data_IF_110099864137
#
_entry.id   IF_110099864137
#
_cell.length_a   1.000
_cell.length_b   1.000
_cell.length_c   1.000
_cell.angle_alpha   90.00
_cell.angle_beta   90.00
_cell.angle_gamma   90.00
#
_symmetry.space_group_name_H-M   'P 1'
#
loop_
_entity.id
_entity.type
_entity.pdbx_description
1 polymer ?
#
# COMPACT_ATOMS: atom_id res chain seq x y z
N UNK A 1 -49.58 -4.74 -21.04
CA UNK A 1 -50.01 -3.74 -21.11
C UNK A 1 -49.66 -2.86 -20.08
N UNK A 2 -48.50 -2.51 -20.32
CA UNK A 2 -47.77 -1.81 -19.02
C UNK A 2 -48.44 -0.23 -19.32
N UNK A 3 -49.41 -0.19 -18.28
CA UNK A 3 -49.57 1.15 -17.22
C UNK A 3 -48.58 1.92 -17.15
N UNK A 4 -47.92 2.61 -17.74
CA UNK A 4 -46.95 3.80 -17.81
C UNK A 4 -48.29 5.14 -17.22
N UNK A 5 -47.92 5.32 -15.25
CA UNK A 5 -49.29 6.21 -14.99
C UNK A 5 -48.05 7.54 -15.08
N UNK A 6 -48.25 8.32 -15.83
CA UNK A 6 -47.58 9.41 -15.92
C UNK A 6 -48.02 10.35 -14.89
N UNK A 7 -46.75 10.42 -13.73
CA UNK A 7 -46.98 11.17 -13.00
C UNK A 7 -46.14 12.60 -13.06
N UNK A 8 -47.25 13.52 -13.60
CA UNK A 8 -46.30 14.61 -13.96
C UNK A 8 -45.90 15.56 -12.81
N UNK A 9 -45.16 15.16 -12.16
CA UNK A 9 -44.44 15.60 -11.40
C UNK A 9 -43.36 16.64 -11.45
N UNK A 10 -43.64 17.70 -11.29
CA UNK A 10 -43.05 18.70 -11.56
C UNK A 10 -42.41 19.24 -10.07
N UNK A 11 -40.88 19.95 -9.95
CA UNK A 11 -40.27 20.23 -9.08
C UNK A 11 -40.25 21.84 -8.69
N UNK A 12 -40.15 22.09 -7.69
CA UNK A 12 -40.59 23.59 -7.73
C UNK A 12 -38.96 24.30 -7.71
N UNK A 13 -39.03 25.37 -8.79
CA UNK A 13 -37.86 26.27 -8.67
C UNK A 13 -37.45 27.17 -8.43
N UNK A 14 -38.89 28.14 -7.79
CA UNK A 14 -38.43 28.99 -6.26
C UNK A 14 -37.31 29.16 -5.82
N UNK A 15 -36.62 28.28 -5.36
CA UNK A 15 -35.07 27.93 -4.56
C UNK A 15 -34.21 27.66 -5.12
N UNK A 16 -34.17 28.06 -6.51
CA UNK A 16 -32.76 27.30 -6.71
C UNK A 16 -31.89 28.84 -6.90
N UNK A 17 -32.43 30.02 -7.11
CA UNK A 17 -31.57 31.29 -6.75
C UNK A 17 -30.60 30.96 -5.63
N UNK A 18 -29.62 30.80 -5.15
CA UNK A 18 -29.00 30.48 -3.99
C UNK A 18 -28.11 31.87 -4.62
N UNK A 19 -27.51 32.98 -3.17
CA UNK A 19 -26.09 33.66 -3.39
C UNK A 19 -25.02 33.19 -3.75
N UNK A 20 -24.67 33.50 -4.52
CA UNK A 20 -22.70 33.08 -4.83
C UNK A 20 -23.11 32.23 -5.50
N UNK A 21 -23.36 31.59 -6.23
CA UNK A 21 -23.31 30.43 -7.58
C UNK A 21 -24.43 30.34 -8.40
N UNK A 22 -23.99 29.86 -9.34
CA UNK A 22 -24.69 29.66 -10.66
C UNK A 22 -25.57 28.31 -10.53
N UNK A 23 -27.10 27.90 -11.38
CA UNK A 23 -27.06 26.81 -11.58
C UNK A 23 -27.77 26.36 -13.28
N UNK A 24 -27.35 25.18 -13.53
CA UNK A 24 -28.05 24.72 -14.73
C UNK A 24 -29.08 23.05 -14.68
N UNK A 25 -30.24 23.43 -15.09
CA UNK A 25 -30.88 22.50 -14.95
C UNK A 25 -31.40 21.64 -16.17
N UNK A 26 -31.76 20.26 -16.54
CA UNK A 26 -32.06 19.43 -18.08
C UNK A 26 -33.63 20.09 -17.85
N UNK A 27 -34.59 19.76 -17.36
CA UNK A 27 -35.37 20.26 -16.86
C UNK A 27 -36.40 20.29 -15.82
N UNK A 28 -37.71 20.05 -15.12
CA UNK A 28 -37.42 20.15 -14.20
C UNK A 28 -38.80 19.18 -13.55
N UNK A 29 -39.19 18.02 -14.53
CA UNK A 29 -39.96 16.54 -14.42
C UNK A 29 -38.89 15.87 -14.01
N UNK A 30 -39.28 14.68 -13.66
CA UNK A 30 -38.99 13.27 -12.64
C UNK A 30 -37.92 12.98 -13.49
N UNK A 31 -37.01 12.78 -12.79
CA UNK A 31 -35.66 12.40 -12.98
C UNK A 31 -35.09 13.23 -13.79
N UNK A 32 -35.28 14.55 -13.66
CA UNK A 32 -34.51 15.40 -14.55
C UNK A 32 -33.30 16.05 -13.48
N UNK A 33 -32.28 16.77 -13.88
CA UNK A 33 -30.93 16.96 -12.77
C UNK A 33 -30.75 18.64 -13.01
N UNK A 34 -30.45 18.55 -11.78
CA UNK A 34 -29.96 20.72 -11.46
C UNK A 34 -28.36 20.46 -11.17
N UNK A 35 -27.65 21.19 -11.76
CA UNK A 35 -26.42 20.97 -11.30
C UNK A 35 -25.51 22.47 -10.57
N UNK A 36 -25.32 22.37 -9.72
CA UNK A 36 -24.93 24.12 -8.99
C UNK A 36 -23.35 24.55 -9.26
N UNK A 37 -22.70 25.83 -9.60
CA UNK A 37 -21.74 25.85 -9.87
C UNK A 37 -21.26 27.12 -8.74
N UNK A 38 -20.64 27.34 -7.90
CA UNK A 38 -20.49 28.49 -7.18
C UNK A 38 -19.58 29.38 -7.84
N UNK A 39 -19.58 30.86 -8.10
CA UNK A 39 -19.29 31.81 -8.54
C UNK A 39 -18.06 32.02 -8.17
N UNK A 40 -17.02 33.05 -8.60
CA UNK A 40 -15.52 32.45 -8.99
C UNK A 40 -15.43 33.75 -7.55
N UNK A 41 -13.76 32.81 -6.90
CA UNK A 41 -13.86 33.22 -5.32
C UNK A 41 -14.11 32.43 -4.40
N UNK A 42 -15.63 32.12 -4.65
CA UNK A 42 -16.56 30.61 -3.72
C UNK A 42 -16.18 29.41 -3.76
N UNK A 43 -15.97 28.99 -2.63
CA UNK A 43 -16.31 27.52 -3.06
C UNK A 43 -17.07 26.58 -2.07
N UNK A 44 -17.33 25.25 -2.34
CA UNK A 44 -18.34 24.62 -1.99
C UNK A 44 -17.70 24.04 -1.01
N UNK A 45 -18.42 24.65 0.16
CA UNK A 45 -18.49 23.92 1.81
C UNK A 45 -19.56 22.85 2.30
N UNK A 46 -20.50 22.75 1.78
CA UNK A 46 -21.55 22.22 2.07
C UNK A 46 -22.78 21.70 1.19
N UNK A 47 -23.50 20.95 1.20
CA UNK A 47 -24.51 20.33 0.52
C UNK A 47 -23.95 19.21 -0.78
N UNK A 48 -25.49 19.61 -1.62
CA UNK A 48 -25.36 18.69 -3.04
C UNK A 48 -25.02 19.59 -4.22
N UNK A 49 -24.43 19.55 -4.83
CA UNK A 49 -24.26 20.47 -6.08
C UNK A 49 -24.46 19.57 -7.00
N UNK A 50 -25.11 18.53 -7.29
CA UNK A 50 -26.12 17.95 -8.09
C UNK A 50 -27.04 16.97 -7.26
N UNK A 51 -28.05 17.50 -7.96
CA UNK A 51 -29.77 16.99 -7.01
C UNK A 51 -30.29 16.63 -8.52
N UNK A 52 -31.23 15.68 -8.48
CA UNK A 52 -32.49 14.87 -9.05
C UNK A 52 -33.44 15.09 -8.83
N UNK A 53 -34.88 15.86 -9.61
CA UNK A 53 -36.31 15.71 -8.99
C UNK A 53 -37.17 14.66 -8.92
N UNK A 54 -37.46 14.24 -7.41
CA UNK A 54 -38.23 12.88 -7.03
C UNK A 54 -39.41 12.95 -7.42
N UNK A 55 -40.14 11.72 -7.29
CA UNK A 55 -41.45 11.12 -7.32
C UNK A 55 -42.40 12.09 -6.31
N UNK A 56 -41.66 13.06 -5.66
CA UNK A 56 -42.66 14.04 -4.40
C UNK A 56 -42.54 15.31 -4.94
N UNK A 57 -41.57 15.85 -6.22
CA UNK A 57 -41.88 16.98 -6.71
C UNK A 57 -41.08 17.56 -6.04
N UNK A 58 -39.77 17.52 -5.63
CA UNK A 58 -38.67 18.05 -5.03
C UNK A 58 -37.45 17.84 -4.57
N UNK A 59 -36.70 18.69 -5.14
CA UNK A 59 -35.00 17.97 -5.50
C UNK A 59 -34.63 17.64 -4.54
N UNK A 60 -33.81 16.21 -4.38
CA UNK A 60 -33.31 15.56 -3.70
C UNK A 60 -31.78 15.77 -3.11
N UNK A 61 -31.73 15.34 -1.54
CA UNK A 61 -30.74 15.84 -1.34
C UNK A 61 -30.52 17.42 -0.50
N UNK A 62 -29.77 18.01 -0.20
CA UNK A 62 -29.18 19.11 0.69
C UNK A 62 -28.50 20.30 -0.46
N UNK A 63 -29.70 21.45 -0.18
CA UNK A 63 -29.32 22.93 -0.60
C UNK A 63 -27.34 22.93 -0.60
N UNK A 64 -26.65 23.51 -1.43
CA UNK A 64 -25.52 23.56 -1.32
C UNK A 64 -25.07 25.14 -0.74
N UNK A 65 -24.25 25.04 -0.22
CA UNK A 65 -23.87 26.27 0.09
C UNK A 65 -22.24 26.96 -0.61
N UNK A 66 -21.98 27.72 -1.16
CA UNK A 66 -20.86 28.43 -1.49
C UNK A 66 -20.41 29.48 -0.47
N UNK A 67 -19.44 29.29 0.22
CA UNK A 67 -18.64 30.54 0.87
C UNK A 67 -17.73 30.89 0.62
N UNK A 68 -17.18 32.17 0.50
CA UNK A 68 -15.96 32.45 0.23
C UNK A 68 -14.60 32.24 1.29
N UNK A 69 -14.02 31.81 0.78
CA UNK A 69 -12.61 31.08 1.49
C UNK A 69 -12.17 32.58 1.41
N UNK A 70 -12.15 33.12 2.95
CA UNK A 70 -11.38 33.96 4.12
C UNK A 70 -10.11 33.14 2.83
N UNK A 71 -9.13 33.95 3.06
CA UNK A 71 -7.45 33.59 3.07
C UNK A 71 -7.47 33.06 4.38
N UNK A 72 -7.26 31.42 4.21
CA UNK A 72 -7.31 30.81 5.45
C UNK A 72 -5.74 31.41 5.84
N UNK A 73 -5.69 32.22 6.86
CA UNK A 73 -3.93 32.89 7.45
C UNK A 73 -3.19 31.23 7.01
N UNK A 74 -2.36 31.53 6.13
CA UNK A 74 -1.23 30.11 6.19
C UNK A 74 -0.95 29.74 6.77
N UNK A 75 -1.04 28.78 7.58
CA UNK A 75 -0.84 28.06 8.39
C UNK A 75 0.89 28.14 8.75
N UNK A 76 1.24 29.11 9.96
CA UNK A 76 2.62 29.80 9.99
C UNK A 76 3.43 28.79 10.04
N UNK A 77 4.05 28.81 9.07
CA UNK A 77 5.21 27.46 8.71
C UNK A 77 5.94 27.83 10.35
N UNK A 78 5.99 27.01 11.30
CA UNK A 78 7.64 27.33 12.06
C UNK A 78 8.07 27.56 11.21
N UNK A 79 8.89 28.39 11.56
CA UNK A 79 10.26 29.39 11.02
C UNK A 79 11.32 27.69 11.26
N UNK A 80 11.14 27.13 10.22
CA UNK A 80 11.56 25.84 10.52
C UNK A 80 13.38 25.91 10.38
N UNK A 81 14.05 26.20 10.92
CA UNK A 81 15.26 26.52 10.59
C UNK A 81 16.11 25.40 10.02
N UNK A 82 16.15 24.79 9.13
CA UNK A 82 16.69 24.09 7.66
C UNK A 82 17.87 22.79 8.71
N UNK A 83 18.96 23.69 9.18
CA UNK A 83 19.95 23.63 10.09
C UNK A 83 19.49 22.98 11.38
N UNK A 84 18.82 23.00 11.95
CA UNK A 84 18.79 22.46 13.13
C UNK A 84 17.52 20.90 12.70
N UNK A 85 16.87 21.19 12.08
CA UNK A 85 15.93 20.13 11.39
C UNK A 85 16.91 18.72 10.76
N UNK A 86 18.12 19.63 10.09
CA UNK A 86 18.83 18.58 9.58
C UNK A 86 19.54 17.69 10.78
N UNK A 87 20.50 18.31 11.77
CA UNK A 87 20.97 18.30 12.76
C UNK A 87 20.13 17.07 13.79
N UNK A 88 18.75 17.24 13.94
CA UNK A 88 18.00 16.44 14.37
C UNK A 88 17.54 14.94 13.92
N UNK A 89 17.85 14.96 12.06
CA UNK A 89 17.45 14.23 11.67
C UNK A 89 18.61 13.37 11.97
N UNK A 90 19.59 13.84 11.61
CA UNK A 90 21.47 13.15 11.72
C UNK A 90 21.42 12.63 13.22
N UNK A 91 21.11 13.08 14.48
CA UNK A 91 21.08 12.30 15.43
C UNK A 91 20.03 11.07 15.72
N UNK A 92 18.70 11.35 15.26
CA UNK A 92 17.76 10.43 15.01
C UNK A 92 18.66 8.78 14.58
N UNK A 93 18.78 9.69 13.22
CA UNK A 93 19.74 8.07 12.20
C UNK A 93 20.94 7.64 12.77
N UNK A 94 21.69 8.40 13.67
CA UNK A 94 22.76 7.63 14.34
C UNK A 94 22.35 6.72 15.58
N UNK A 95 21.12 7.23 16.24
CA UNK A 95 20.62 6.67 17.58
C UNK A 95 20.37 5.25 17.43
N UNK A 96 19.62 5.11 15.76
CA UNK A 96 18.78 4.05 15.47
C UNK A 96 19.48 3.34 14.40
N UNK A 97 20.89 3.83 13.96
CA UNK A 97 21.57 3.03 13.45
C UNK A 97 22.78 1.68 13.98
N UNK A 98 21.82 0.34 13.70
CA UNK A 98 22.59 -0.90 14.24
C UNK A 98 23.56 -1.31 13.35
N UNK A 99 24.62 -1.67 14.02
CA UNK A 99 25.97 -2.28 12.73
C UNK A 99 25.42 -3.88 12.26
N UNK A 100 25.32 -3.81 11.38
CA UNK A 100 25.06 -5.24 10.23
C UNK A 100 25.82 -6.33 10.67
N UNK A 101 27.00 -6.04 11.56
CA UNK A 101 27.75 -7.60 11.86
C UNK A 101 27.61 -8.16 13.30
N UNK A 102 26.38 -7.28 14.11
CA UNK A 102 26.12 -7.04 15.82
C UNK A 102 25.04 -7.66 15.62
N UNK A 103 24.45 -7.66 14.66
CA UNK A 103 22.79 -8.14 14.17
C UNK A 103 22.69 -9.74 14.99
N UNK A 104 21.79 -10.39 15.05
CA UNK A 104 21.24 -11.48 15.45
C UNK A 104 21.61 -12.37 14.76
N UNK A 105 21.26 -12.14 13.51
CA UNK A 105 21.18 -12.52 12.07
C UNK A 105 23.05 -12.88 11.70
N UNK A 106 23.71 -11.96 12.16
CA UNK A 106 25.39 -11.86 11.99
C UNK A 106 25.91 -12.92 12.67
N UNK A 107 25.54 -12.58 14.06
CA UNK A 107 25.89 -13.41 15.10
C UNK A 107 26.04 -14.95 15.33
N UNK A 108 24.70 -14.93 14.85
CA UNK A 108 23.85 -16.58 14.68
C UNK A 108 25.10 -17.35 13.16
N UNK A 109 25.58 -16.46 12.59
CA UNK A 109 26.15 -17.08 11.27
C UNK A 109 27.82 -17.45 11.56
N UNK A 110 28.28 -17.14 12.84
CA UNK A 110 29.64 -16.66 13.46
C UNK A 110 29.57 -18.15 14.42
N UNK A 111 28.51 -18.65 14.80
CA UNK A 111 28.15 -19.92 15.95
C UNK A 111 27.91 -20.88 15.49
N UNK A 112 28.84 -22.03 15.34
CA UNK A 112 28.36 -22.79 14.39
C UNK A 112 28.32 -24.66 15.87
N UNK A 113 27.43 -25.15 16.08
CA UNK A 113 27.62 -26.30 16.63
C UNK A 113 28.96 -27.25 16.94
N UNK A 114 29.54 -27.99 17.83
CA UNK A 114 31.04 -28.47 17.51
C UNK A 114 30.44 -30.00 16.91
N UNK A 115 30.17 -30.30 15.85
CA UNK A 115 29.42 -31.54 15.76
C UNK A 115 31.02 -32.38 15.55
N UNK A 116 31.04 -33.77 16.29
CA UNK A 116 32.06 -34.38 17.22
C UNK A 116 31.40 -35.78 15.95
N UNK A 117 30.62 -36.14 14.91
CA UNK A 117 30.12 -37.06 14.09
C UNK A 117 31.51 -37.10 13.03
N UNK A 118 31.61 -38.33 12.81
CA UNK A 118 33.08 -38.42 11.89
C UNK A 118 32.36 -37.91 10.46
N UNK A 119 32.63 -37.69 9.76
CA UNK A 119 32.27 -36.75 8.56
C UNK A 119 32.27 -38.16 7.72
N UNK A 120 31.31 -38.44 6.20
CA UNK A 120 30.89 -39.66 5.56
C UNK A 120 32.41 -39.89 4.84
N UNK A 121 33.54 -38.73 4.94
CA UNK A 121 34.97 -38.86 3.95
C UNK A 121 35.73 -39.67 5.49
N UNK A 122 35.82 -39.68 6.24
CA UNK A 122 36.53 -40.63 7.41
C UNK A 122 36.33 -41.83 7.35
N UNK A 123 34.59 -42.16 7.33
CA UNK A 123 34.42 -43.55 7.29
C UNK A 123 34.52 -44.57 5.85
N UNK A 124 33.94 -43.56 4.74
CA UNK A 124 34.57 -43.73 3.59
C UNK A 124 35.92 -44.09 3.20
N UNK A 125 36.74 -43.23 3.92
CA UNK A 125 38.24 -44.00 3.27
C UNK A 125 38.85 -45.16 4.06
N UNK A 126 38.38 -44.94 5.42
CA UNK A 126 39.11 -46.43 6.07
C UNK A 126 38.16 -47.92 5.18
N UNK A 127 37.21 -47.68 4.68
CA UNK A 127 36.56 -48.55 4.01
C UNK A 127 37.11 -48.99 2.28
N UNK A 128 37.48 -47.85 2.04
CA UNK A 128 38.01 -47.95 0.40
C UNK A 128 40.16 -48.45 0.78
N UNK A 129 40.00 -48.24 1.58
CA UNK A 129 41.55 -49.00 2.03
C UNK A 129 41.56 -50.47 2.11
N UNK A 130 40.48 -50.71 3.31
CA UNK A 130 40.41 -52.31 3.04
C UNK A 130 39.72 -52.94 2.16
N UNK A 131 38.85 -52.51 1.37
CA UNK A 131 37.91 -53.12 0.45
C UNK A 131 40.11 -53.54 -0.65
N UNK A 132 40.32 -52.54 -0.99
CA UNK A 132 41.63 -51.88 -1.74
C UNK A 132 42.77 -53.32 -1.52
N UNK A 133 43.05 -53.14 -0.07
CA UNK A 133 44.04 -54.35 0.42
C UNK A 133 43.48 -55.90 -0.05
N UNK A 134 42.28 -55.93 0.84
CA UNK A 134 41.42 -57.27 0.45
C UNK A 134 41.76 -57.96 -1.39
N UNK A 135 41.02 -57.07 -2.18
CA UNK A 135 41.46 -57.36 -3.76
C UNK A 135 42.51 -57.31 -4.10
N UNK A 136 43.69 -56.43 -3.73
CA UNK A 136 44.82 -56.74 -3.98
C UNK A 136 45.49 -57.97 -3.36
N UNK A 137 45.21 -58.74 -2.19
CA UNK A 137 45.47 -60.09 -1.81
C UNK A 137 45.37 -61.31 -2.51
N UNK A 138 43.97 -60.69 -2.91
CA UNK A 138 42.88 -61.89 -4.02
C UNK A 138 43.76 -61.81 -5.70
N UNK A 139 44.15 -60.58 -5.73
CA UNK A 139 45.26 -60.64 -7.67
C UNK A 139 45.88 -61.03 -7.37
N UNK A 140 47.17 -60.90 -6.17
CA UNK A 140 48.59 -61.08 -6.19
C UNK A 140 48.46 -62.70 -5.66
N UNK A 141 47.57 -63.52 -4.80
CA UNK A 141 47.49 -64.94 -5.13
C UNK A 141 47.54 -65.33 -6.42
N UNK A 142 46.29 -64.99 -7.15
CA UNK A 142 45.85 -64.91 -8.33
C UNK A 142 47.23 -65.07 -9.59
N UNK A 143 47.89 -64.07 -9.15
CA UNK A 143 49.11 -63.69 -10.03
C UNK A 143 50.10 -65.13 -9.56
N UNK A 144 50.22 -65.01 -8.57
CA UNK A 144 51.34 -66.03 -8.25
C UNK A 144 50.95 -67.85 -8.21
N UNK A 145 49.63 -68.22 -8.68
CA UNK A 145 49.14 -69.44 -9.49
C UNK A 145 49.42 -69.62 -10.55
N UNK A 146 49.21 -68.24 -11.51
CA UNK A 146 49.70 -67.89 -13.18
C UNK A 146 50.75 -67.91 -13.10
N UNK A 147 51.97 -67.81 -12.14
CA UNK A 147 53.11 -67.99 -13.09
C UNK A 147 54.60 -68.83 -12.07
N UNK A 148 53.51 -69.70 -11.69
CA UNK A 148 54.44 -70.96 -11.24
C UNK A 148 53.56 -72.59 -11.98
#
# INVERSE_FOLDING_TARGET
>A
MTVEIDIDVRCEDSNLTIVNMTYATTGNHFNDTLTYSCLEGFTHTYGDLKRRCDHLGVWTGTRPICEKLCSCQQPNYIQLNETELGTRLLEIKSNLSVRANETSRARRLKTCARDDRPSTKAIGVLGGVLIGIFVFLIVACDISSLLA
#
